data_IF_974745205892
#
_entry.id   IF_974745205892
#
_cell.length_a   1.000
_cell.length_b   1.000
_cell.length_c   1.000
_cell.angle_alpha   90.00
_cell.angle_beta   90.00
_cell.angle_gamma   90.00
#
_symmetry.space_group_name_H-M   'P 1'
#
loop_
_entity.id
_entity.type
_entity.pdbx_description
1 polymer ?
#
# COMPACT_ATOMS: atom_id res chain seq x y z
N UNK A 1 36.08 -11.81 9.87
CA UNK A 1 35.41 -12.94 10.26
C UNK A 1 34.98 -13.04 11.72
N UNK A 2 35.89 -13.11 12.80
CA UNK A 2 35.71 -13.36 13.77
C UNK A 2 35.10 -12.46 14.70
N UNK A 3 34.94 -10.87 14.38
CA UNK A 3 33.91 -9.99 15.03
C UNK A 3 32.79 -10.35 14.32
N UNK A 4 32.61 -10.64 13.25
CA UNK A 4 31.07 -11.35 13.15
C UNK A 4 30.29 -12.82 13.58
N UNK A 5 31.16 -13.41 13.75
CA UNK A 5 30.92 -14.43 14.62
C UNK A 5 31.02 -14.37 16.20
N UNK A 6 31.55 -13.15 16.75
CA UNK A 6 31.26 -12.69 18.54
C UNK A 6 30.07 -12.14 18.34
N UNK A 7 29.73 -11.76 17.21
CA UNK A 7 28.17 -10.29 17.10
C UNK A 7 27.00 -11.72 17.22
N UNK A 8 27.11 -12.53 16.94
CA UNK A 8 26.19 -13.85 16.94
C UNK A 8 25.24 -13.81 16.14
N UNK A 9 25.12 -13.23 14.61
CA UNK A 9 24.14 -12.58 14.31
C UNK A 9 23.83 -13.26 13.16
N UNK A 10 24.37 -14.60 13.23
CA UNK A 10 23.98 -16.03 12.37
C UNK A 10 24.26 -16.03 10.90
N UNK A 11 25.82 -14.65 10.71
CA UNK A 11 26.68 -15.36 9.39
C UNK A 11 28.28 -15.78 10.11
N UNK A 12 28.82 -16.68 9.16
CA UNK A 12 30.14 -17.32 9.62
C UNK A 12 31.34 -16.42 9.44
N UNK A 13 30.74 -15.51 8.53
CA UNK A 13 32.01 -14.40 7.75
C UNK A 13 31.26 -13.02 7.17
N UNK A 14 32.30 -12.49 6.86
CA UNK A 14 31.93 -11.03 6.39
C UNK A 14 31.18 -11.16 4.75
N UNK A 15 31.78 -12.04 4.24
CA UNK A 15 31.16 -12.15 2.71
C UNK A 15 30.09 -12.72 2.91
N UNK A 16 29.59 -13.60 3.32
CA UNK A 16 28.04 -14.27 3.97
C UNK A 16 27.38 -13.03 4.11
N UNK A 17 27.19 -12.34 5.15
CA UNK A 17 27.07 -11.45 5.71
C UNK A 17 26.85 -10.62 4.04
N UNK A 18 27.72 -9.67 3.92
CA UNK A 18 27.33 -9.00 2.53
C UNK A 18 26.76 -9.33 1.51
N UNK A 19 26.39 -10.86 1.11
CA UNK A 19 25.75 -11.50 0.16
C UNK A 19 24.31 -11.39 0.63
N UNK A 20 24.05 -11.24 1.76
CA UNK A 20 22.70 -11.47 2.34
C UNK A 20 22.40 -9.91 2.13
N UNK A 21 23.36 -9.23 2.64
CA UNK A 21 22.70 -7.35 2.51
C UNK A 21 22.73 -6.95 1.21
N UNK A 22 22.96 -7.70 0.08
CA UNK A 22 23.21 -7.81 -1.36
C UNK A 22 21.77 -8.17 -1.45
N UNK A 23 21.66 -9.42 -1.39
CA UNK A 23 20.01 -9.99 -1.67
C UNK A 23 19.55 -9.12 -1.28
N UNK A 24 18.85 -8.79 0.10
CA UNK A 24 18.19 -8.18 0.73
C UNK A 24 17.91 -6.62 -0.21
N UNK A 25 18.56 -5.90 -0.06
CA UNK A 25 18.85 -4.11 -1.03
C UNK A 25 18.48 -4.84 -2.27
N UNK A 26 19.00 -6.00 -3.46
CA UNK A 26 18.38 -6.06 -4.69
C UNK A 26 17.16 -6.59 -4.68
N UNK A 27 16.23 -7.06 -3.49
CA UNK A 27 15.08 -7.72 -3.52
C UNK A 27 14.21 -6.28 -3.10
N UNK A 28 14.45 -5.83 -2.02
CA UNK A 28 14.00 -4.44 -1.81
C UNK A 28 14.16 -3.04 -3.26
N UNK A 29 15.25 -2.85 -3.83
CA UNK A 29 15.31 -2.16 -4.59
C UNK A 29 14.28 -2.84 -6.40
N UNK A 30 14.02 -3.91 -6.49
CA UNK A 30 13.06 -4.98 -7.19
C UNK A 30 11.71 -4.59 -6.78
N UNK A 31 11.20 -4.54 -5.86
CA UNK A 31 10.08 -4.00 -5.13
C UNK A 31 9.95 -2.80 -5.44
N UNK A 32 10.66 -1.75 -5.07
CA UNK A 32 10.43 -0.22 -5.29
C UNK A 32 10.47 -0.04 -6.68
N UNK A 33 10.82 -0.58 -7.56
CA UNK A 33 10.99 -0.16 -9.30
C UNK A 33 9.79 -1.09 -9.41
N UNK A 34 8.83 -2.26 -9.17
CA UNK A 34 8.46 -2.81 -9.47
C UNK A 34 6.81 -2.21 -9.46
N UNK A 35 6.83 -1.41 -8.01
CA UNK A 35 5.89 -0.38 -7.16
C UNK A 35 5.62 0.89 -7.93
N UNK A 36 6.96 1.21 -8.65
CA UNK A 36 7.13 2.93 -9.23
C UNK A 36 6.03 2.16 -10.48
N UNK A 37 6.84 1.52 -11.17
CA UNK A 37 6.01 0.70 -12.78
C UNK A 37 4.83 0.72 -12.75
N UNK A 38 4.22 0.12 -11.80
CA UNK A 38 2.86 -0.17 -11.28
C UNK A 38 2.37 1.18 -11.38
N UNK A 39 2.63 2.20 -10.28
CA UNK A 39 1.89 3.56 -10.33
C UNK A 39 1.81 3.96 -11.95
N UNK A 40 3.24 4.15 -12.09
CA UNK A 40 3.01 4.17 -13.51
C UNK A 40 1.75 3.87 -15.08
N UNK A 41 1.95 2.86 -14.96
CA UNK A 41 0.99 1.88 -15.35
C UNK A 41 -0.27 2.32 -15.15
N UNK A 42 -0.74 2.87 -13.69
CA UNK A 42 -1.88 2.98 -13.56
C UNK A 42 -2.28 4.55 -13.53
N UNK A 43 -1.19 5.20 -13.31
CA UNK A 43 -1.56 6.70 -14.08
C UNK A 43 -2.00 6.81 -15.48
N UNK A 44 -1.29 6.34 -16.15
CA UNK A 44 -1.56 6.43 -18.01
C UNK A 44 -3.00 6.14 -18.09
N UNK A 45 -3.26 4.63 -17.61
CA UNK A 45 -4.59 3.85 -17.63
C UNK A 45 -5.83 4.26 -17.52
N UNK A 46 -5.41 5.18 -16.07
CA UNK A 46 -6.52 6.13 -15.78
C UNK A 46 -6.47 7.38 -16.63
N UNK A 47 -5.53 7.91 -17.35
CA UNK A 47 -5.51 9.12 -18.00
C UNK A 47 -6.43 8.49 -19.45
N UNK A 48 -6.04 7.61 -19.67
CA UNK A 48 -6.65 6.93 -21.06
C UNK A 48 -8.23 6.59 -20.95
N UNK A 49 -8.48 6.43 -19.75
CA UNK A 49 -10.20 6.23 -19.06
C UNK A 49 -10.54 7.32 -18.72
N UNK A 50 -12.30 6.86 -19.09
CA UNK A 50 -12.73 8.02 -18.86
C UNK A 50 -13.55 8.14 -17.07
N UNK A 51 -12.17 7.87 -16.16
CA UNK A 51 -13.00 7.48 -14.68
C UNK A 51 -12.98 8.97 -14.05
N UNK A 52 -14.76 9.23 -13.57
CA UNK A 52 -15.06 10.04 -12.59
C UNK A 52 -14.82 9.61 -11.37
N UNK A 53 -14.08 10.23 -10.23
CA UNK A 53 -14.39 9.99 -9.31
C UNK A 53 -15.49 10.89 -8.30
N UNK A 54 -16.02 9.90 -7.80
CA UNK A 54 -17.39 11.07 -7.31
C UNK A 54 -16.91 11.76 -6.25
N UNK A 55 -18.01 13.08 -5.97
CA UNK A 55 -17.71 13.68 -4.84
C UNK A 55 -17.81 13.14 -3.79
N UNK A 56 -18.46 12.35 -3.56
CA UNK A 56 -19.07 12.01 -2.15
C UNK A 56 -17.83 11.22 -1.50
N UNK A 57 -17.33 10.31 -2.40
CA UNK A 57 -15.91 9.63 -2.37
C UNK A 57 -15.22 10.37 -1.94
N UNK A 58 -14.45 11.70 -2.71
CA UNK A 58 -13.35 12.01 -2.48
C UNK A 58 -13.59 12.87 -1.40
N UNK A 59 -14.71 13.46 -1.07
CA UNK A 59 -15.07 14.29 0.33
C UNK A 59 -14.88 13.01 1.71
N UNK A 60 -15.35 12.10 1.75
CA UNK A 60 -15.48 10.99 2.75
C UNK A 60 -13.52 10.28 3.41
N UNK A 61 -13.12 10.27 2.05
CA UNK A 61 -11.36 10.07 1.99
C UNK A 61 -10.69 11.21 3.05
N UNK A 62 -10.83 12.73 2.48
CA UNK A 62 -10.38 13.53 2.68
C UNK A 62 -10.73 14.10 4.04
N UNK A 63 -12.39 14.18 4.36
CA UNK A 63 -11.98 13.74 6.14
C UNK A 63 -11.98 13.02 6.53
N UNK A 64 -11.84 11.44 6.73
CA UNK A 64 -11.08 10.28 7.13
C UNK A 64 -9.60 10.95 7.63
N UNK A 65 -9.06 10.84 6.16
CA UNK A 65 -7.64 11.57 6.76
C UNK A 65 -7.58 13.29 7.36
N UNK A 66 -7.96 13.49 7.68
CA UNK A 66 -8.27 14.86 8.60
C UNK A 66 -8.57 14.08 9.78
N UNK A 67 -9.40 13.31 10.27
CA UNK A 67 -9.34 12.92 11.13
C UNK A 67 -8.61 12.09 11.44
N UNK A 68 -7.44 11.20 10.97
CA UNK A 68 -6.42 10.13 11.42
C UNK A 68 -5.28 11.64 12.02
N UNK A 69 -5.07 12.38 10.74
CA UNK A 69 -4.40 13.51 11.01
C UNK A 69 -4.56 14.47 12.20
N UNK A 70 -5.48 14.62 12.52
CA UNK A 70 -6.28 15.40 13.96
C UNK A 70 -5.77 14.33 15.49
N UNK A 71 -6.07 13.45 14.86
CA UNK A 71 -5.64 12.06 16.09
C UNK A 71 -4.50 11.71 16.55
N UNK A 72 -3.48 11.58 15.18
CA UNK A 72 -2.12 11.55 15.65
C UNK A 72 -2.01 12.19 16.30
N UNK A 73 -1.85 13.82 15.94
CA UNK A 73 -1.69 15.07 16.68
C UNK A 73 -1.43 14.97 18.57
N UNK A 74 -2.85 14.29 18.51
CA UNK A 74 -3.31 14.32 19.92
C UNK A 74 -2.43 13.08 20.66
N UNK A 75 -2.27 12.51 19.88
CA UNK A 75 -1.76 11.28 20.59
C UNK A 75 -0.11 11.14 21.13
N UNK A 76 0.37 12.85 20.16
CA UNK A 76 1.79 13.13 20.55
C UNK A 76 2.05 13.99 21.21
N UNK A 77 0.45 14.81 21.95
CA UNK A 77 0.64 15.63 22.65
C UNK A 77 0.82 17.10 21.99
N UNK A 78 0.60 16.84 20.41
CA UNK A 78 1.10 18.28 19.59
C UNK A 78 0.14 18.96 19.29
N UNK A 79 0.22 20.61 19.28
CA UNK A 79 -1.08 21.56 19.22
C UNK A 79 -0.77 21.93 17.34
N UNK A 80 -1.92 22.21 16.93
CA UNK A 80 -2.12 21.71 15.45
C UNK A 80 -1.74 22.77 14.65
N UNK A 81 -1.89 24.41 16.10
CA UNK A 81 -1.34 25.65 15.21
C UNK A 81 0.00 25.31 15.41
N UNK A 82 1.01 25.04 16.46
CA UNK A 82 2.49 24.63 16.15
C UNK A 82 3.17 24.05 15.03
N UNK A 83 2.30 23.06 15.18
CA UNK A 83 2.66 22.29 14.44
C UNK A 83 2.69 22.42 12.29
N UNK A 84 1.45 23.38 12.36
CA UNK A 84 1.33 23.99 11.00
C UNK A 84 2.14 25.01 11.19
N UNK A 85 2.84 25.56 12.06
CA UNK A 85 3.83 26.85 11.90
C UNK A 85 5.11 26.48 11.84
N UNK A 86 5.76 25.24 11.96
CA UNK A 86 6.85 24.50 12.15
C UNK A 86 6.70 23.80 10.84
N UNK A 87 5.53 23.34 10.25
CA UNK A 87 5.71 22.64 8.78
C UNK A 87 5.04 23.88 7.78
N UNK A 88 5.35 25.13 8.21
CA UNK A 88 5.49 26.26 6.76
C UNK A 88 3.87 26.03 6.19
N UNK A 89 2.89 25.33 6.66
CA UNK A 89 1.77 25.16 6.19
C UNK A 89 0.32 25.63 6.60
N UNK A 90 -0.76 25.30 6.05
CA UNK A 90 -2.45 25.37 6.01
C UNK A 90 -2.80 24.18 6.41
N UNK A 91 -4.19 24.02 7.00
CA UNK A 91 -4.74 23.14 7.00
C UNK A 91 -5.54 23.13 5.86
N UNK A 92 -5.77 24.13 4.93
CA UNK A 92 -6.49 24.51 3.88
C UNK A 92 -5.45 23.44 2.73
N UNK A 93 -4.43 24.12 3.07
CA UNK A 93 -3.37 23.67 2.11
C UNK A 93 -2.96 22.08 2.41
N UNK A 94 -2.47 21.27 3.58
CA UNK A 94 -3.56 20.26 3.77
C UNK A 94 -4.49 19.45 2.93
N UNK A 95 -5.42 19.93 2.89
CA UNK A 95 -6.68 19.48 2.52
C UNK A 95 -6.63 19.51 1.22
N UNK A 96 -6.25 20.11 0.32
CA UNK A 96 -5.97 20.45 -1.11
C UNK A 96 -4.96 19.15 -1.46
N UNK A 97 -3.73 18.95 -1.22
CA UNK A 97 -2.86 18.31 -1.22
C UNK A 97 -3.46 16.81 -0.68
N UNK A 98 -4.28 16.65 0.08
CA UNK A 98 -4.80 15.11 -0.14
C UNK A 98 -6.17 15.13 -0.49
N UNK A 99 -6.43 15.93 -0.85
CA UNK A 99 -8.05 16.09 -2.22
C UNK A 99 -7.09 15.29 -3.50
N UNK A 100 -6.19 15.77 -3.94
CA UNK A 100 -5.10 15.87 -4.91
C UNK A 100 -5.08 14.06 -5.01
N UNK A 101 -4.04 13.84 -3.74
CA UNK A 101 -3.82 12.20 -3.67
C UNK A 101 -4.49 11.24 -3.54
N UNK A 102 -6.13 11.60 -2.68
CA UNK A 102 -7.40 10.80 -2.90
C UNK A 102 -7.66 10.51 -4.43
N UNK A 103 -7.84 11.50 -5.29
CA UNK A 103 -8.06 11.71 -6.62
C UNK A 103 -7.68 10.78 -7.07
N UNK A 104 -6.38 10.69 -7.04
CA UNK A 104 -5.58 9.66 -7.86
C UNK A 104 -5.55 8.12 -7.01
N UNK A 105 -5.45 8.31 -6.25
CA UNK A 105 -5.92 6.86 -5.48
C UNK A 105 -7.12 6.36 -5.83
N UNK A 106 -8.14 7.09 -5.67
CA UNK A 106 -9.73 6.47 -5.70
C UNK A 106 -9.64 6.07 -7.59
N UNK A 107 -9.55 6.88 -8.14
CA UNK A 107 -9.64 6.58 -9.67
C UNK A 107 -8.95 5.28 -9.84
N UNK A 108 -7.32 5.30 -9.75
CA UNK A 108 -6.90 4.01 -9.49
C UNK A 108 -7.38 2.63 -9.02
N UNK A 109 -8.14 2.82 -7.90
CA UNK A 109 -9.33 1.59 -7.74
C UNK A 109 -10.29 1.48 -8.35
N UNK A 110 -11.01 2.61 -8.50
CA UNK A 110 -11.74 2.50 -9.62
C UNK A 110 -11.54 1.59 -11.09
N UNK A 111 -10.44 2.24 -11.59
CA UNK A 111 -9.99 1.16 -12.29
C UNK A 111 -9.99 -0.41 -12.29
N UNK A 112 -9.57 -0.35 -11.41
CA UNK A 112 -9.06 -2.00 -10.84
C UNK A 112 -10.10 -2.86 -10.82
N UNK A 113 -11.16 -2.19 -10.32
CA UNK A 113 -12.20 -2.32 -10.03
C UNK A 113 -13.02 -2.91 -11.14
N UNK A 114 -12.74 -2.00 -11.72
CA UNK A 114 -13.69 -2.39 -13.38
C UNK A 114 -12.71 -3.34 -13.95
N UNK A 115 -11.40 -3.68 -14.01
CA UNK A 115 -10.95 -4.09 -14.67
C UNK A 115 -11.25 -5.88 -13.93
N UNK A 116 -11.82 -6.19 -12.48
CA UNK A 116 -12.36 -6.99 -12.00
C UNK A 116 -13.08 -7.70 -12.55
N UNK A 117 -14.11 -6.58 -12.93
CA UNK A 117 -15.85 -6.70 -13.02
C UNK A 117 -15.59 -7.26 -14.17
N UNK A 118 -15.31 -6.51 -15.73
CA UNK A 118 -15.16 -6.86 -17.29
C UNK A 118 -14.31 -8.40 -17.16
N UNK A 119 -13.20 -8.95 -16.62
CA UNK A 119 -11.91 -9.88 -16.80
C UNK A 119 -12.87 -10.99 -15.64
N UNK A 120 -13.95 -11.08 -15.10
CA UNK A 120 -14.49 -11.96 -13.97
C UNK A 120 -13.68 -12.14 -13.10
N UNK A 121 -12.68 -11.60 -12.80
CA UNK A 121 -11.66 -11.86 -11.92
C UNK A 121 -12.04 -12.34 -10.42
N UNK A 122 -11.91 -13.41 -10.24
CA UNK A 122 -12.23 -14.27 -8.53
C UNK A 122 -10.97 -14.61 -7.88
N UNK A 123 -11.17 -14.43 -6.59
CA UNK A 123 -10.89 -14.89 -5.70
C UNK A 123 -11.92 -16.27 -4.93
N UNK A 124 -10.90 -17.51 -5.12
CA UNK A 124 -11.62 -18.87 -4.39
C UNK A 124 -11.42 -19.04 -2.65
N UNK A 125 -12.14 -19.62 -2.41
CA UNK A 125 -12.24 -20.18 -0.59
C UNK A 125 -10.61 -20.92 -0.39
N UNK A 126 -10.11 -21.38 -1.10
CA UNK A 126 -8.97 -22.28 -1.04
C UNK A 126 -7.46 -21.10 -1.33
N UNK A 127 -8.06 -20.16 -1.83
CA UNK A 127 -7.11 -19.27 -2.37
C UNK A 127 -6.29 -18.64 -0.69
N UNK A 128 -8.04 -18.13 -0.22
CA UNK A 128 -8.04 -17.13 1.06
C UNK A 128 -7.68 -17.78 2.30
N UNK A 129 -7.76 -19.32 2.21
CA UNK A 129 -7.11 -19.83 3.28
C UNK A 129 -5.48 -20.26 3.28
N UNK A 130 -4.87 -20.31 1.97
CA UNK A 130 -3.73 -20.06 1.15
C UNK A 130 -2.74 -19.03 1.96
N UNK A 131 -3.47 -18.37 1.57
CA UNK A 131 -2.87 -16.74 2.10
C UNK A 131 -2.77 -16.32 3.14
N UNK A 132 -3.82 -16.80 4.40
CA UNK A 132 -4.21 -17.04 5.27
C UNK A 132 -2.51 -17.25 6.24
N UNK A 133 -2.65 -18.52 5.37
CA UNK A 133 -1.16 -19.51 6.04
C UNK A 133 -0.14 -19.18 5.86
N UNK A 134 0.41 -17.85 5.05
CA UNK A 134 1.35 -17.61 4.99
C UNK A 134 1.74 -16.32 6.03
N UNK A 135 0.58 -15.41 6.86
CA UNK A 135 0.84 -14.76 7.77
C UNK A 135 1.24 -15.34 8.76
N UNK A 136 2.34 -14.96 9.44
CA UNK A 136 2.94 -15.58 10.43
C UNK A 136 2.66 -14.91 11.51
N UNK A 137 2.72 -13.49 11.50
CA UNK A 137 2.57 -12.61 12.68
C UNK A 137 0.90 -12.93 13.54
N UNK A 138 0.73 -13.25 14.87
CA UNK A 138 -0.36 -13.96 15.11
C UNK A 138 -1.84 -12.71 15.47
N UNK A 139 -0.94 -11.50 15.40
CA UNK A 139 -2.46 -10.29 16.15
C UNK A 139 -2.62 -9.94 14.08
N UNK A 140 -1.73 -9.73 13.29
CA UNK A 140 -2.17 -9.62 11.67
C UNK A 140 -3.43 -10.83 11.75
N UNK A 141 -2.83 -12.52 11.54
CA UNK A 141 -3.83 -13.23 11.26
C UNK A 141 -5.33 -12.58 11.91
N UNK A 142 -5.30 -12.75 13.23
CA UNK A 142 -6.43 -12.51 14.14
C UNK A 142 -7.26 -11.17 13.53
N UNK A 143 -6.11 -10.79 13.04
CA UNK A 143 -7.61 -9.43 12.25
C UNK A 143 -7.73 -9.65 11.34
N UNK A 144 -7.21 -10.32 10.17
CA UNK A 144 -7.45 -10.98 8.96
C UNK A 144 -8.43 -11.88 9.42
N UNK A 145 -9.03 -12.71 10.13
CA UNK A 145 -9.87 -13.61 10.74
C UNK A 145 -11.34 -13.35 10.88
N UNK A 146 -11.13 -11.98 10.73
CA UNK A 146 -12.60 -11.14 11.33
C UNK A 146 -13.38 -11.02 9.66
N UNK A 147 -14.85 -10.84 9.89
CA UNK A 147 -15.16 -10.47 8.29
C UNK A 147 -14.64 -9.54 7.69
N UNK A 148 -14.47 -8.72 8.18
CA UNK A 148 -14.14 -7.42 7.66
C UNK A 148 -12.66 -7.44 7.62
N UNK A 149 -11.80 -8.12 8.03
CA UNK A 149 -10.52 -9.03 7.88
C UNK A 149 -10.38 -9.58 6.11
N UNK A 150 -11.10 -10.50 6.64
CA UNK A 150 -11.30 -11.67 5.26
C UNK A 150 -12.39 -10.46 3.93
N UNK A 151 -12.72 -9.63 4.49
CA UNK A 151 -13.46 -9.14 2.70
C UNK A 151 -11.89 -7.47 2.64
N UNK A 152 -10.85 -7.20 3.41
CA UNK A 152 -10.03 -6.45 2.95
C UNK A 152 -8.94 -7.63 2.41
N UNK A 153 -8.57 -8.44 2.84
CA UNK A 153 -8.22 -9.88 1.87
C UNK A 153 -8.27 -10.26 0.43
N UNK A 154 -9.55 -10.49 0.67
CA UNK A 154 -9.80 -10.51 -0.55
C UNK A 154 -9.88 -9.16 -1.44
N UNK A 155 -10.33 -8.08 -1.40
CA UNK A 155 -10.03 -6.93 -2.24
C UNK A 155 -8.79 -6.48 -2.55
N UNK A 156 -7.17 -6.76 -1.73
CA UNK A 156 -6.10 -6.82 -1.81
C UNK A 156 -5.90 -7.99 -3.33
N UNK A 157 -6.13 -9.16 -2.80
CA UNK A 157 -5.89 -10.17 -3.76
C UNK A 157 -6.59 -10.10 -5.25
N UNK A 158 -7.64 -9.89 -5.07
CA UNK A 158 -8.64 -9.05 -6.10
C UNK A 158 -7.38 -8.11 -7.05
N UNK A 159 -7.37 -6.76 -6.35
CA UNK A 159 -6.38 -5.81 -7.30
C UNK A 159 -5.41 -6.02 -7.13
N UNK A 160 -4.44 -7.24 -6.65
CA UNK A 160 -2.52 -7.92 -6.79
C UNK A 160 -3.63 -8.63 -8.33
N UNK A 161 -4.44 -9.48 -8.48
CA UNK A 161 -4.69 -10.28 -9.87
C UNK A 161 -5.05 -9.07 -11.13
N UNK A 162 -5.93 -8.01 -10.69
CA UNK A 162 -5.91 -7.20 -11.85
C UNK A 162 -4.81 -6.54 -12.24
N UNK A 163 -4.29 -5.94 -11.26
CA UNK A 163 -2.78 -5.71 -11.61
C UNK A 163 -1.67 -6.84 -12.57
N UNK A 164 -1.89 -7.83 -12.04
CA UNK A 164 -1.02 -8.62 -12.62
C UNK A 164 -1.59 -8.78 -14.43
N UNK A 165 -2.97 -8.73 -14.22
CA UNK A 165 -3.67 -8.71 -15.61
C UNK A 165 -3.49 -7.85 -16.63
N UNK A 166 -2.96 -6.61 -15.84
CA UNK A 166 -2.52 -5.09 -16.89
C UNK A 166 -1.54 -5.89 -16.73
N UNK A 167 -0.45 -5.82 -16.33
CA UNK A 167 0.85 -6.34 -16.88
C UNK A 167 1.19 -6.93 -18.16
N UNK A 168 0.30 -8.04 -18.03
CA UNK A 168 0.36 -9.37 -19.38
C UNK A 168 -0.60 -8.51 -19.96
N UNK A 169 -1.13 -7.57 -20.07
CA UNK A 169 -2.00 -6.68 -21.65
C UNK A 169 -1.36 -6.10 -21.84
N UNK A 170 0.11 -5.26 -21.32
CA UNK A 170 0.93 -4.40 -21.72
C UNK A 170 2.15 -4.96 -22.34
N UNK A 171 2.67 -6.01 -21.84
CA UNK A 171 3.55 -6.98 -22.49
C UNK A 171 3.63 -7.69 -23.84
#
# INVERSE_FOLDING_TARGET
DELIKSLNIGFDNVAALKAQIKKELDSINQKDTDAKWINEVLEEAVKLSKIEVPKALLSDSVNAREKDYLKKLEELNLKLEEFLKVQNTTMEKLKADWETEAKKRLASELLLLEIIKQNNITVTADQIDKEMATVTDPKTKENLSTDEGKKYLVTMMLQERAIDWLKKSIA
#
